data_IF_577458439864
#
_entry.id   IF_577458439864
#
_cell.length_a   1.000
_cell.length_b   1.000
_cell.length_c   1.000
_cell.angle_alpha   90.00
_cell.angle_beta   90.00
_cell.angle_gamma   90.00
#
_symmetry.space_group_name_H-M   'P 1'
#
loop_
_entity.id
_entity.type
_entity.pdbx_description
1 polymer ?
#
# COMPACT_ATOMS: atom_id res chain seq x y z
N UNK A 1 2.31 0.08 -22.49
CA UNK A 1 2.26 1.25 -21.01
C UNK A 1 1.82 0.80 -19.95
N UNK A 2 1.90 1.88 -18.57
CA UNK A 2 1.80 1.74 -17.44
C UNK A 2 0.59 2.60 -16.75
N UNK A 3 -0.26 1.74 -16.37
CA UNK A 3 -1.11 2.68 -15.50
C UNK A 3 -1.07 2.36 -13.86
N UNK A 4 -1.01 3.61 -13.12
CA UNK A 4 -1.06 3.51 -11.84
C UNK A 4 -3.01 3.75 -11.01
N UNK A 5 -2.74 3.19 -9.89
CA UNK A 5 -3.89 3.35 -9.02
C UNK A 5 -3.90 3.81 -7.57
N UNK A 6 -4.69 4.48 -7.63
CA UNK A 6 -4.82 4.51 -5.43
C UNK A 6 -5.15 3.35 -5.12
N UNK A 7 -4.97 3.36 -3.61
CA UNK A 7 -5.37 2.74 -2.85
C UNK A 7 -6.82 2.42 -2.17
N UNK A 8 -7.99 2.46 -2.96
CA UNK A 8 -8.94 3.01 -2.80
C UNK A 8 -9.58 2.08 -4.20
N UNK A 9 -11.06 1.66 -4.06
CA UNK A 9 -12.05 0.76 -5.16
C UNK A 9 -12.13 2.04 -6.34
N UNK A 10 -12.58 2.85 -5.96
CA UNK A 10 -12.89 3.60 -7.36
C UNK A 10 -11.66 3.97 -8.41
N UNK A 11 -10.38 4.31 -7.55
CA UNK A 11 -8.95 4.81 -8.63
C UNK A 11 -8.70 3.35 -9.24
N UNK A 12 -8.80 2.06 -8.93
CA UNK A 12 -8.41 1.07 -9.39
C UNK A 12 -9.33 0.82 -10.06
N UNK A 13 -10.57 1.27 -10.41
CA UNK A 13 -11.47 0.30 -11.06
C UNK A 13 -11.63 1.46 -12.48
N UNK A 14 -10.85 2.55 -12.06
CA UNK A 14 -10.79 3.94 -13.34
C UNK A 14 -9.69 3.38 -14.25
N UNK A 15 -8.43 3.13 -13.25
CA UNK A 15 -7.23 2.58 -13.81
C UNK A 15 -7.56 1.15 -14.91
N UNK A 16 -8.47 0.08 -14.62
CA UNK A 16 -8.63 -0.75 -15.31
C UNK A 16 -9.57 -0.76 -16.39
N UNK A 17 -10.82 0.41 -16.58
CA UNK A 17 -11.32 1.02 -17.27
C UNK A 17 -9.90 1.28 -18.26
N UNK A 18 -9.09 2.44 -18.01
CA UNK A 18 -8.24 2.92 -19.18
C UNK A 18 -7.35 1.99 -19.76
N UNK A 19 -7.03 0.90 -18.80
CA UNK A 19 -6.29 -0.04 -19.32
C UNK A 19 -6.48 -1.06 -20.66
N UNK A 20 -8.21 -1.03 -20.17
CA UNK A 20 -8.92 -1.99 -21.47
C UNK A 20 -9.31 -1.13 -22.92
N UNK A 21 -9.52 0.30 -22.26
CA UNK A 21 -9.75 1.25 -23.33
C UNK A 21 -8.54 1.49 -24.98
N UNK A 22 -7.20 1.70 -23.80
CA UNK A 22 -6.36 1.19 -24.59
C UNK A 22 -5.57 0.48 -24.91
N UNK A 23 -6.31 -1.21 -24.86
CA UNK A 23 -6.09 -2.18 -25.45
C UNK A 23 -7.05 -2.46 -26.70
N UNK A 24 -8.18 -1.96 -26.49
CA UNK A 24 -9.16 -1.27 -27.78
C UNK A 24 -8.46 -0.74 -29.11
N UNK A 25 -7.51 0.25 -28.56
CA UNK A 25 -6.88 1.23 -28.89
C UNK A 25 -5.32 0.68 -29.74
N UNK A 26 -5.59 -0.71 -30.05
CA UNK A 26 -3.97 -1.87 -29.98
C UNK A 26 -2.71 -1.38 -28.89
N UNK A 27 -2.83 -0.39 -28.13
CA UNK A 27 -2.01 -0.14 -26.69
C UNK A 27 -2.26 -0.83 -25.61
N UNK A 28 -0.96 -1.80 -25.53
CA UNK A 28 -1.09 -2.92 -24.48
C UNK A 28 -0.17 -2.14 -23.16
N UNK A 29 -1.68 -1.77 -22.39
CA UNK A 29 -1.20 -1.09 -21.08
C UNK A 29 -1.16 -2.37 -19.71
N UNK A 30 -0.23 -1.98 -18.78
CA UNK A 30 -0.26 -2.77 -17.84
C UNK A 30 -1.07 -2.21 -16.09
N UNK A 31 -1.30 -2.52 -15.27
CA UNK A 31 -2.14 -1.99 -13.96
C UNK A 31 -1.14 -2.09 -13.17
N UNK A 32 -0.66 -0.89 -12.35
CA UNK A 32 0.12 -1.06 -10.91
C UNK A 32 -0.61 -0.66 -10.35
N UNK A 33 -1.63 -1.57 -9.50
CA UNK A 33 -2.43 -1.17 -8.70
C UNK A 33 -1.84 -1.04 -7.07
N UNK A 34 -3.18 0.20 -7.03
CA UNK A 34 -2.81 0.11 -5.27
C UNK A 34 -1.48 0.50 -4.67
N UNK A 35 -1.04 1.50 -5.51
CA UNK A 35 0.38 1.99 -5.15
C UNK A 35 0.53 2.49 -4.13
N UNK A 36 -0.43 3.36 -3.35
CA UNK A 36 -1.07 4.17 -2.27
C UNK A 36 -1.67 5.34 -2.14
N UNK A 37 -0.94 6.65 -1.65
CA UNK A 37 -1.73 7.73 -1.75
C UNK A 37 -1.53 8.88 -3.02
N UNK A 38 -1.76 10.17 -3.06
CA UNK A 38 -1.79 11.22 -4.10
C UNK A 38 -0.47 10.99 -3.79
N UNK A 39 0.20 11.50 -2.99
CA UNK A 39 2.05 11.70 -3.32
C UNK A 39 2.96 10.63 -3.83
N UNK A 40 2.65 9.72 -3.72
CA UNK A 40 3.25 8.39 -3.97
C UNK A 40 3.10 8.16 -5.57
N UNK A 41 1.86 8.27 -6.17
CA UNK A 41 1.49 8.29 -7.39
C UNK A 41 2.31 9.66 -7.98
N UNK A 42 1.74 10.56 -8.07
CA UNK A 42 2.52 11.62 -8.65
C UNK A 42 3.90 11.66 -8.13
N UNK A 43 4.30 11.22 -7.32
CA UNK A 43 6.28 11.35 -7.54
C UNK A 43 6.38 10.16 -8.79
N UNK A 44 5.67 8.92 -8.94
CA UNK A 44 5.75 7.99 -9.93
C UNK A 44 5.28 8.74 -11.26
N UNK A 45 4.38 9.14 -11.17
CA UNK A 45 3.88 10.13 -12.83
C UNK A 45 5.52 11.01 -13.17
N UNK A 46 5.51 11.57 -12.85
CA UNK A 46 6.68 12.34 -12.36
C UNK A 46 8.18 12.16 -12.79
N UNK A 47 8.38 11.07 -12.00
CA UNK A 47 9.76 10.02 -12.13
C UNK A 47 9.20 8.71 -13.56
N UNK A 48 8.55 8.74 -13.91
CA UNK A 48 8.53 8.12 -15.08
C UNK A 48 8.36 6.55 -15.10
N UNK A 49 7.77 6.09 -13.72
CA UNK A 49 7.64 4.99 -12.95
C UNK A 49 6.52 4.30 -13.65
N UNK A 50 5.44 5.29 -14.03
CA UNK A 50 4.47 5.06 -14.56
C UNK A 50 4.39 6.48 -15.08
N UNK A 51 2.90 5.42 -16.54
CA UNK A 51 2.71 6.67 -17.69
C UNK A 51 1.42 7.64 -17.75
N UNK A 52 0.30 6.75 -16.64
CA UNK A 52 -0.91 7.71 -16.32
C UNK A 52 -1.56 6.93 -15.24
N UNK A 53 -2.30 7.94 -14.73
CA UNK A 53 -3.10 7.53 -13.19
C UNK A 53 -4.52 7.92 -13.27
N UNK A 54 -5.71 7.66 -12.56
CA UNK A 54 -6.71 8.74 -12.42
C UNK A 54 -6.42 9.03 -10.97
N UNK A 55 -6.84 10.57 -11.27
CA UNK A 55 -7.00 11.61 -10.25
C UNK A 55 -8.13 12.68 -10.11
N UNK A 56 -8.34 13.10 -8.86
CA UNK A 56 -9.13 14.60 -8.95
C UNK A 56 -8.98 16.10 -8.52
N UNK A 57 -9.70 16.47 -9.15
CA UNK A 57 -9.32 17.90 -9.16
C UNK A 57 -8.95 19.18 -7.83
N UNK A 58 -9.41 18.39 -7.34
CA UNK A 58 -9.39 19.22 -5.54
C UNK A 58 -8.39 18.81 -5.21
N UNK A 59 -7.86 17.27 -4.94
CA UNK A 59 -6.86 16.57 -4.57
C UNK A 59 -5.13 17.17 -5.10
N UNK A 60 -5.60 18.02 -6.82
CA UNK A 60 -4.81 18.27 -7.17
C UNK A 60 -4.25 20.32 -7.12
N UNK A 61 -5.33 20.64 -6.66
CA UNK A 61 -4.89 22.08 -5.74
C UNK A 61 -4.40 22.16 -4.31
N UNK A 62 -5.31 20.63 -3.70
CA UNK A 62 -4.97 21.15 -2.46
C UNK A 62 -3.71 20.38 -2.03
N UNK A 63 -3.45 19.62 -2.57
CA UNK A 63 -2.29 18.40 -2.09
C UNK A 63 -1.11 18.72 -2.86
N UNK A 64 -1.38 18.63 -4.25
CA UNK A 64 0.10 18.70 -5.46
C UNK A 64 0.43 19.71 -5.65
N UNK A 65 -0.54 21.16 -5.71
CA UNK A 65 -0.39 22.37 -6.31
C UNK A 65 -1.14 23.28 -5.88
N UNK A 66 -0.74 23.44 -4.38
CA UNK A 66 -1.14 23.96 -3.52
C UNK A 66 -0.92 25.87 -3.85
N UNK A 67 -0.32 26.37 -4.71
CA UNK A 67 -0.45 27.68 -5.21
C UNK A 67 -1.07 28.09 -5.65
N UNK A 68 -2.16 26.46 -5.95
CA UNK A 68 -3.47 27.13 -7.28
C UNK A 68 -4.78 27.71 -6.53
N UNK A 69 -5.36 28.22 -6.48
CA UNK A 69 -6.91 28.46 -5.55
C UNK A 69 -7.05 27.21 -6.06
N UNK A 70 -7.97 26.63 -4.93
CA UNK A 70 -9.11 25.37 -4.52
C UNK A 70 -10.15 24.96 -5.76
N UNK A 71 -10.59 26.59 -6.44
CA UNK A 71 -11.53 26.18 -7.58
C UNK A 71 -10.90 26.60 -8.85
N UNK A 72 -9.37 26.32 -9.07
CA UNK A 72 -8.31 27.17 -10.18
C UNK A 72 -8.99 26.42 -11.19
N UNK A 73 -9.49 26.76 -12.54
CA UNK A 73 -10.19 26.02 -13.81
C UNK A 73 -9.27 25.05 -14.33
N UNK A 74 -9.98 24.62 -15.28
CA UNK A 74 -9.06 23.28 -15.80
C UNK A 74 -8.00 23.81 -17.15
N UNK A 75 -7.90 25.31 -17.21
CA UNK A 75 -6.54 25.74 -18.45
C UNK A 75 -5.67 26.64 -17.30
N UNK A 76 -5.87 27.12 -16.08
CA UNK A 76 -4.69 27.25 -14.80
C UNK A 76 -4.30 25.82 -14.54
N UNK A 77 -4.77 24.47 -14.27
CA UNK A 77 -4.34 23.53 -14.11
C UNK A 77 -3.48 22.78 -15.35
N UNK A 78 -4.15 23.09 -16.51
CA UNK A 78 -3.42 22.49 -17.41
C UNK A 78 -2.35 23.20 -17.89
N UNK A 79 -1.95 24.94 -17.77
CA UNK A 79 -0.83 25.42 -17.96
C UNK A 79 0.16 24.77 -16.57
N UNK A 80 0.05 24.60 -15.73
CA UNK A 80 0.78 24.61 -14.64
C UNK A 80 1.30 23.14 -14.48
N UNK A 81 0.59 21.82 -14.74
CA UNK A 81 0.70 20.66 -14.71
C UNK A 81 1.76 20.80 -15.63
N UNK A 82 1.85 21.20 -16.93
CA UNK A 82 2.47 20.94 -18.02
C UNK A 82 4.07 21.70 -17.90
N UNK A 83 4.27 22.56 -17.19
CA UNK A 83 5.17 22.76 -16.62
C UNK A 83 6.15 21.96 -15.95
N UNK A 84 5.63 20.68 -15.70
CA UNK A 84 6.07 19.69 -14.51
C UNK A 84 6.29 18.28 -15.64
N UNK A 85 5.83 18.78 -16.88
CA UNK A 85 6.04 17.56 -17.81
C UNK A 85 4.60 16.73 -18.05
N UNK A 86 3.70 17.01 -17.22
CA UNK A 86 2.45 16.24 -17.40
C UNK A 86 1.20 16.91 -18.06
N UNK A 87 0.21 16.08 -18.16
CA UNK A 87 -0.92 16.37 -18.93
C UNK A 87 -2.10 16.07 -18.22
N UNK A 88 -3.50 16.55 -18.25
CA UNK A 88 -4.44 16.37 -17.54
C UNK A 88 -5.59 16.14 -18.47
N UNK A 89 -6.58 15.29 -18.56
CA UNK A 89 -7.35 14.76 -19.39
C UNK A 89 -8.80 15.80 -18.88
N UNK A 90 -9.80 15.92 -19.75
CA UNK A 90 -11.06 16.43 -19.45
C UNK A 90 -11.59 15.37 -18.63
N UNK A 91 -12.71 16.24 -17.52
CA UNK A 91 -13.55 15.13 -16.38
C UNK A 91 -14.10 14.21 -17.20
N UNK A 92 -13.82 12.62 -16.21
CA UNK A 92 -14.60 11.73 -16.73
C UNK A 92 -16.24 11.41 -16.73
N UNK A 93 -16.76 12.72 -15.88
CA UNK A 93 -18.64 13.01 -16.04
C UNK A 93 -19.04 13.23 -14.14
N UNK A 94 -18.22 12.65 -13.36
CA UNK A 94 -18.54 13.07 -12.06
C UNK A 94 -17.71 13.54 -10.84
N UNK A 95 -18.39 14.07 -9.93
CA UNK A 95 -18.00 14.83 -8.76
C UNK A 95 -17.42 13.77 -7.89
N UNK A 96 -16.42 13.70 -7.21
CA UNK A 96 -16.62 12.73 -5.85
C UNK A 96 -15.74 13.29 -4.73
N UNK A 97 -17.17 14.61 -4.41
CA UNK A 97 -16.59 15.62 -3.50
C UNK A 97 -17.31 14.80 -1.69
N UNK A 98 -16.51 15.29 -1.09
CA UNK A 98 -17.77 15.44 0.27
C UNK A 98 -19.15 15.83 0.35
N UNK A 99 -20.03 14.83 0.85
CA UNK A 99 -21.60 15.28 0.94
C UNK A 99 -21.72 15.21 2.66
N UNK A 100 -22.81 15.29 3.13
CA UNK A 100 -23.99 14.70 3.87
C UNK A 100 -25.20 14.26 3.64
N UNK A 101 -24.97 12.86 4.35
CA UNK A 101 -25.80 12.13 3.89
C UNK A 101 -26.59 11.21 4.88
N UNK A 102 -28.40 11.58 5.00
CA UNK A 102 -29.41 10.65 6.06
C UNK A 102 -29.95 9.69 5.64
N UNK A 103 -30.63 8.72 6.03
CA UNK A 103 -31.34 7.66 5.55
C UNK A 103 -32.41 8.06 4.70
N UNK A 104 -32.70 7.52 3.59
CA UNK A 104 -33.41 8.21 2.77
C UNK A 104 -35.14 8.51 3.44
N UNK A 105 -35.40 7.38 4.33
CA UNK A 105 -36.63 7.05 5.14
C UNK A 105 -36.89 8.83 6.44
N UNK A 106 -35.68 8.53 6.81
CA UNK A 106 -35.45 9.96 7.99
C UNK A 106 -35.54 11.77 7.23
N UNK A 107 -34.33 11.43 6.08
CA UNK A 107 -35.07 12.80 5.22
C UNK A 107 -36.12 13.15 4.45
N UNK A 108 -36.81 11.75 4.22
CA UNK A 108 -38.31 12.25 3.74
C UNK A 108 -39.52 12.16 4.92
N UNK A 109 -39.32 11.91 6.42
CA UNK A 109 -40.26 12.03 7.50
C UNK A 109 -39.63 13.65 7.89
N UNK A 110 -38.64 14.17 8.12
CA UNK A 110 -38.26 14.98 8.19
C UNK A 110 -38.01 16.50 7.17
N UNK A 111 -38.49 16.06 5.50
CA UNK A 111 -38.41 16.77 4.52
C UNK A 111 -37.14 17.56 4.55
N UNK A 112 -36.26 17.14 4.46
CA UNK A 112 -34.51 17.42 4.52
C UNK A 112 -34.03 16.82 3.19
N UNK A 113 -33.95 17.88 2.04
CA UNK A 113 -33.41 18.04 0.39
C UNK A 113 -31.92 18.19 0.63
N UNK A 114 -31.57 19.46 1.56
CA UNK A 114 -30.35 20.13 1.22
C UNK A 114 -29.95 20.31 2.93
N UNK A 115 -28.75 20.93 2.56
CA UNK A 115 -27.62 21.17 3.66
C UNK A 115 -28.38 22.10 4.38
N UNK A 116 -28.68 23.62 4.00
CA UNK A 116 -29.53 24.18 4.71
C UNK A 116 -31.00 24.18 5.13
N UNK A 117 -31.18 22.58 5.07
CA UNK A 117 -32.40 22.03 5.64
C UNK A 117 -32.01 21.37 7.33
N UNK A 118 -31.11 21.44 7.62
CA UNK A 118 -30.30 20.53 8.88
C UNK A 118 -30.64 22.00 9.64
N UNK A 119 -30.28 23.26 9.57
CA UNK A 119 -30.15 24.03 10.65
C UNK A 119 -32.23 24.42 11.29
N UNK A 120 -32.96 23.66 10.68
CA UNK A 120 -34.02 23.44 11.22
C UNK A 120 -34.34 22.51 12.22
N UNK A 121 -33.43 21.47 12.45
CA UNK A 121 -33.57 20.21 13.43
C UNK A 121 -32.26 20.21 14.01
N UNK A 122 -32.16 20.77 15.21
CA UNK A 122 -31.09 21.19 16.09
C UNK A 122 -30.81 19.93 16.92
N UNK A 123 -31.87 18.75 17.46
CA UNK A 123 -31.70 17.82 17.66
C UNK A 123 -31.14 16.82 16.82
N UNK A 124 -30.63 16.82 15.84
CA UNK A 124 -30.03 15.94 14.99
C UNK A 124 -28.80 15.58 15.71
N UNK A 125 -28.51 13.61 15.48
CA UNK A 125 -27.15 13.61 15.79
C UNK A 125 -26.45 13.31 14.92
N UNK A 126 -25.16 13.97 14.64
CA UNK A 126 -24.32 13.73 13.72
C UNK A 126 -23.10 13.54 14.29
N UNK A 127 -22.67 12.13 13.64
CA UNK A 127 -21.03 11.77 13.24
C UNK A 127 -20.57 12.31 12.15
N UNK A 128 -19.66 12.56 12.38
CA UNK A 128 -18.49 12.49 10.76
C UNK A 128 -17.33 11.66 11.20
N UNK A 129 -16.21 11.36 9.77
CA UNK A 129 -14.90 10.54 9.73
C UNK A 129 -14.20 11.74 10.36
N UNK A 130 -13.23 11.23 11.36
CA UNK A 130 -11.61 11.81 12.53
C UNK A 130 -11.09 12.71 11.24
N UNK A 131 -11.26 12.92 9.51
CA UNK A 131 -10.53 13.53 8.84
C UNK A 131 -11.46 14.44 8.63
N UNK A 132 -12.81 14.40 8.52
CA UNK A 132 -13.75 15.33 8.40
C UNK A 132 -14.02 16.27 8.97
N UNK A 133 -13.93 16.26 10.36
CA UNK A 133 -13.57 16.89 11.96
C UNK A 133 -12.26 17.77 12.00
N UNK A 134 -11.67 17.46 11.54
CA UNK A 134 -10.50 18.09 11.43
C UNK A 134 -9.88 19.16 10.05
N UNK A 135 -10.75 18.89 8.83
CA UNK A 135 -9.89 19.55 7.94
C UNK A 135 -11.09 21.12 8.04
N UNK A 136 -9.97 21.86 7.19
CA UNK A 136 -10.92 23.78 7.02
C UNK A 136 -12.26 23.34 5.82
N UNK A 137 -12.03 22.52 5.14
CA UNK A 137 -13.18 22.28 3.99
C UNK A 137 -14.33 21.10 4.84
N UNK A 138 -13.67 20.63 6.04
CA UNK A 138 -14.91 19.45 6.86
C UNK A 138 -15.53 20.07 7.36
N UNK A 139 -15.72 19.30 8.58
CA UNK A 139 -16.95 20.30 9.71
C UNK A 139 -17.19 21.70 10.36
N UNK A 140 -15.74 22.03 10.44
CA UNK A 140 -15.65 23.34 11.08
C UNK A 140 -16.01 24.57 10.13
N UNK A 141 -15.78 24.20 8.98
CA UNK A 141 -16.30 25.22 7.65
C UNK A 141 -17.27 25.17 7.66
N UNK A 142 -18.07 23.69 7.04
CA UNK A 142 -19.16 23.86 7.01
C UNK A 142 -20.58 24.15 7.89
N UNK A 143 -20.40 24.02 9.14
CA UNK A 143 -20.87 24.39 9.90
C UNK A 143 -20.85 25.71 10.09
N UNK A 144 -19.99 26.56 9.95
CA UNK A 144 -19.71 28.11 9.92
C UNK A 144 -20.45 28.34 8.58
N UNK A 145 -20.06 27.69 7.40
CA UNK A 145 -21.28 28.50 6.20
C UNK A 145 -22.49 28.45 6.26
N UNK A 146 -23.28 27.34 6.97
CA UNK A 146 -24.48 26.87 6.54
C UNK A 146 -25.22 27.17 8.53
N UNK A 147 -24.34 27.94 8.90
CA UNK A 147 -24.72 27.93 10.25
C UNK A 147 -25.46 27.28 11.01
N UNK A 148 -24.92 25.93 11.21
CA UNK A 148 -25.37 24.67 11.88
C UNK A 148 -25.59 24.75 13.23
N UNK A 149 -26.63 24.72 13.67
CA UNK A 149 -26.52 24.46 15.60
C UNK A 149 -26.21 23.69 16.13
N UNK A 150 -25.99 22.37 15.46
CA UNK A 150 -25.76 21.21 16.39
C UNK A 150 -24.39 20.90 16.41
N UNK A 151 -23.85 19.99 17.04
CA UNK A 151 -22.91 19.93 17.63
C UNK A 151 -22.39 18.40 16.42
N UNK A 152 -21.31 17.62 15.93
CA UNK A 152 -20.85 16.34 15.46
C UNK A 152 -20.17 15.57 16.01
N UNK A 153 -19.77 14.87 16.08
CA UNK A 153 -19.21 13.31 16.85
C UNK A 153 -17.83 12.68 15.91
N UNK A 154 -16.69 12.87 16.19
CA UNK A 154 -15.98 11.90 15.42
C UNK A 154 -15.89 10.62 15.56
N UNK A 155 -15.84 9.58 14.26
CA UNK A 155 -16.45 8.91 14.19
C UNK A 155 -15.45 7.95 13.16
N UNK A 156 -14.74 6.85 13.15
CA UNK A 156 -14.67 5.97 11.63
C UNK A 156 -15.24 6.31 10.43
N UNK A 157 -14.70 6.42 9.14
CA UNK A 157 -15.62 6.49 8.28
C UNK A 157 -16.68 5.08 8.16
N UNK A 158 -16.07 4.05 8.03
CA UNK A 158 -16.80 3.01 7.52
C UNK A 158 -17.93 2.66 8.72
N UNK A 159 -17.61 2.82 10.16
CA UNK A 159 -18.58 2.35 11.50
C UNK A 159 -19.57 3.91 11.05
N UNK A 160 -19.08 4.94 10.91
CA UNK A 160 -20.35 6.33 10.66
C UNK A 160 -21.67 5.42 9.45
N UNK A 161 -21.42 5.07 8.56
CA UNK A 161 -22.34 3.99 7.94
C UNK A 161 -23.01 3.17 8.71
N UNK A 162 -22.37 2.27 9.27
CA UNK A 162 -22.94 1.32 10.53
C UNK A 162 -23.59 1.81 11.47
N UNK A 163 -23.55 3.08 12.30
CA UNK A 163 -24.16 3.91 13.37
C UNK A 163 -25.25 4.65 12.72
N UNK A 164 -25.09 4.86 11.32
CA UNK A 164 -26.30 5.54 10.74
C UNK A 164 -27.20 4.53 10.17
N UNK A 165 -27.07 3.51 9.95
CA UNK A 165 -27.93 2.27 9.46
C UNK A 165 -28.79 1.98 10.90
N UNK A 166 -27.97 1.76 11.83
CA UNK A 166 -28.93 1.43 13.09
C UNK A 166 -29.94 2.53 13.96
N UNK A 167 -29.53 3.63 13.25
CA UNK A 167 -30.31 5.02 13.69
C UNK A 167 -29.39 5.43 15.00
N UNK A 168 -28.37 5.13 15.16
CA UNK A 168 -27.75 5.66 16.41
C UNK A 168 -27.47 7.25 15.93
N UNK A 169 -26.93 7.22 14.77
CA UNK A 169 -26.64 8.90 14.49
C UNK A 169 -27.93 9.15 12.93
N UNK A 170 -28.18 10.32 13.04
CA UNK A 170 -29.25 10.66 11.82
C UNK A 170 -28.40 11.06 10.77
N UNK A 171 -27.39 12.15 10.25
CA UNK A 171 -26.75 12.14 9.55
C UNK A 171 -24.95 11.40 9.53
N UNK A 172 -23.96 11.51 8.13
CA UNK A 172 -22.71 11.86 8.46
C UNK A 172 -21.90 12.06 7.19
N UNK A 173 -21.21 12.02 7.03
CA UNK A 173 -20.22 12.65 6.12
C UNK A 173 -20.26 11.56 4.63
N UNK A 174 -19.97 11.64 3.70
CA UNK A 174 -19.63 10.79 2.36
C UNK A 174 -18.94 11.53 1.48
N UNK A 175 -18.98 10.38 0.67
CA UNK A 175 -17.67 10.71 -0.53
C UNK A 175 -19.25 10.44 -1.64
N UNK A 176 -20.01 11.08 -2.95
CA UNK A 176 -20.88 11.65 -3.51
C UNK A 176 -20.25 10.03 -4.36
N UNK A 177 -19.47 9.33 -4.68
CA UNK A 177 -19.42 8.05 -5.14
C UNK A 177 -19.38 6.62 -4.33
N UNK A 178 -19.32 7.02 -2.74
CA UNK A 178 -19.41 5.89 -1.90
C UNK A 178 -20.70 4.76 -2.22
N UNK A 179 -20.36 3.45 -2.56
CA UNK A 179 -21.01 2.52 -2.65
C UNK A 179 -21.93 2.41 -1.83
N UNK A 180 -22.00 2.37 -0.95
CA UNK A 180 -22.73 2.39 0.99
C UNK A 180 -23.78 3.12 0.48
N UNK A 181 -23.77 4.71 -0.06
CA UNK A 181 -24.80 4.94 -0.31
C UNK A 181 -26.28 4.66 -1.47
N UNK A 182 -25.48 3.71 -1.98
CA UNK A 182 -26.95 2.64 -2.83
C UNK A 182 -27.49 1.82 -1.83
N UNK A 183 -26.44 0.69 -0.68
CA UNK A 183 -26.60 -0.47 -0.13
C UNK A 183 -27.48 0.08 1.37
N UNK A 184 -27.20 1.05 1.71
CA UNK A 184 -28.16 1.68 2.67
C UNK A 184 -29.10 2.44 2.49
N UNK A 185 -29.43 2.50 1.37
CA UNK A 185 -30.71 3.80 0.79
C UNK A 185 -30.51 4.57 1.48
N UNK A 186 -29.68 5.38 1.20
CA UNK A 186 -29.22 7.49 2.03
C UNK A 186 -28.93 8.12 0.76
N UNK A 187 -29.97 9.23 1.20
CA UNK A 187 -29.98 10.39 0.45
C UNK A 187 -28.83 11.19 0.61
N UNK A 188 -28.28 11.84 -0.05
CA UNK A 188 -27.02 12.38 -0.41
C UNK A 188 -27.69 14.10 0.19
N UNK A 189 -27.46 14.99 0.43
CA UNK A 189 -28.16 16.22 0.68
C UNK A 189 -27.69 17.02 -0.29
N UNK A 190 -28.41 17.91 -1.03
CA UNK A 190 -28.06 18.49 -1.84
C UNK A 190 -27.37 20.38 -1.05
N UNK A 191 -25.73 20.46 -1.64
CA UNK A 191 -25.54 21.53 -1.14
C UNK A 191 -25.64 22.62 -1.96
N UNK A 192 -26.55 23.18 -1.33
CA UNK A 192 -27.41 24.21 -1.68
C UNK A 192 -26.86 25.67 -1.84
N UNK A 193 -25.12 25.58 -1.20
CA UNK A 193 -24.65 26.88 -1.54
C UNK A 193 -23.12 26.84 -1.93
N UNK A 194 -22.81 25.51 -2.46
CA UNK A 194 -21.97 24.97 -3.17
C UNK A 194 -20.39 25.37 -2.30
N UNK A 195 -21.07 24.88 -0.64
CA UNK A 195 -19.36 24.96 -0.15
C UNK A 195 -18.38 24.04 0.07
N UNK A 196 -18.62 22.92 -0.81
CA UNK A 196 -17.35 21.70 -1.23
C UNK A 196 -16.78 21.83 -2.21
N UNK A 197 -15.68 22.07 -2.69
CA UNK A 197 -14.76 22.07 -3.61
C UNK A 197 -15.24 20.54 -4.52
N UNK A 198 -14.96 20.97 -5.72
CA UNK A 198 -15.28 19.75 -6.71
C UNK A 198 -14.06 19.08 -7.22
N UNK A 199 -14.02 17.89 -6.93
CA UNK A 199 -12.96 16.69 -7.25
C UNK A 199 -13.66 15.85 -8.31
N UNK A 200 -13.54 16.73 -9.45
CA UNK A 200 -13.85 16.05 -10.85
C UNK A 200 -12.35 14.70 -11.03
N UNK A 201 -12.99 13.36 -11.57
CA UNK A 201 -12.40 12.61 -11.64
C UNK A 201 -11.48 13.15 -12.89
N UNK A 202 -10.34 12.55 -13.26
CA UNK A 202 -9.57 12.62 -14.64
C UNK A 202 -8.35 12.36 -14.24
N UNK A 203 -7.58 11.65 -15.55
CA UNK A 203 -6.88 11.47 -15.53
C UNK A 203 -5.39 12.21 -15.95
N UNK A 204 -3.84 12.16 -14.81
CA UNK A 204 -3.07 12.77 -15.12
C UNK A 204 -1.58 11.71 -16.22
N UNK A 205 -1.22 12.46 -16.71
CA UNK A 205 -0.38 11.22 -17.78
C UNK A 205 1.22 12.10 -17.91
N UNK A 206 1.47 11.47 -18.64
CA UNK A 206 2.88 12.22 -19.15
C UNK A 206 2.83 13.18 -20.18
N UNK A 207 2.91 14.40 -20.50
CA UNK A 207 3.11 15.18 -21.50
C UNK A 207 3.88 14.60 -22.95
N UNK A 208 5.03 13.96 -22.77
CA UNK A 208 5.34 13.25 -23.75
C UNK A 208 4.70 12.17 -24.25
N UNK A 209 4.03 12.00 -23.83
CA UNK A 209 2.95 10.08 -24.35
C UNK A 209 2.05 10.99 -25.56
N UNK A 210 2.25 12.25 -25.84
CA UNK A 210 1.62 12.74 -27.11
C UNK A 210 2.23 12.42 -27.90
N UNK A 211 3.10 12.35 -28.43
CA UNK A 211 4.49 12.11 -29.38
C UNK A 211 4.91 10.55 -29.37
N UNK A 212 5.15 10.20 -28.21
CA UNK A 212 5.47 8.46 -28.20
C UNK A 212 4.05 7.72 -28.48
N UNK A 213 3.06 7.46 -27.53
CA UNK A 213 2.02 6.98 -27.77
C UNK A 213 0.70 7.26 -27.81
N UNK A 214 0.09 8.53 -28.82
CA UNK A 214 -0.80 8.91 -29.36
C UNK A 214 -2.12 8.49 -29.21
N UNK A 215 -2.09 7.23 -29.25
CA UNK A 215 -3.25 6.25 -29.42
C UNK A 215 -3.46 5.85 -27.72
N UNK A 216 -2.27 6.15 -26.81
CA UNK A 216 -2.77 6.02 -25.43
C UNK A 216 -3.42 7.22 -24.61
N UNK A 217 -3.02 8.45 -24.98
CA UNK A 217 -3.52 9.46 -24.58
C UNK A 217 -4.94 9.70 -25.78
N UNK A 218 -5.11 9.28 -26.71
CA UNK A 218 -6.44 9.58 -27.43
C UNK A 218 -7.38 8.17 -26.20
N UNK A 219 -7.07 7.06 -26.19
CA UNK A 219 -7.60 6.42 -25.03
C UNK A 219 -8.20 6.89 -23.82
N UNK A 220 -6.97 7.65 -23.20
CA UNK A 220 -7.80 8.00 -21.34
C UNK A 220 -8.42 9.50 -21.89
N UNK A 221 -8.60 10.49 -23.59
CA UNK A 221 -9.07 11.16 -23.35
C UNK A 221 -10.81 11.02 -23.71
N UNK A 222 -10.48 9.85 -24.82
CA UNK A 222 -11.94 8.89 -25.19
C UNK A 222 -12.67 8.74 -23.87
N UNK A 223 -11.80 8.78 -22.43
CA UNK A 223 -13.19 8.58 -21.34
C UNK A 223 -13.48 9.97 -20.89
N UNK A 224 -13.77 10.82 -21.59
CA UNK A 224 -14.07 11.80 -20.96
C UNK A 224 -15.40 12.06 -21.06
N UNK A 225 -16.31 12.36 -20.20
CA UNK A 225 -17.99 12.76 -19.99
C UNK A 225 -18.38 10.86 -20.07
N UNK A 226 -17.67 9.57 -19.72
CA UNK A 226 -17.92 8.19 -19.83
C UNK A 226 -18.78 8.04 -18.80
N UNK A 227 -18.27 8.32 -17.60
CA UNK A 227 -18.41 7.82 -16.33
C UNK A 227 -19.47 8.86 -15.38
N UNK A 228 -20.75 8.84 -15.04
CA UNK A 228 -21.77 9.50 -14.56
C UNK A 228 -21.39 9.25 -12.80
N UNK A 229 -21.97 10.00 -11.82
CA UNK A 229 -21.52 9.69 -10.59
C UNK A 229 -23.01 8.52 -10.46
N UNK A 230 -23.92 8.10 -10.76
CA UNK A 230 -24.39 6.72 -10.37
C UNK A 230 -24.32 5.90 -10.82
N UNK A 231 -23.29 5.66 -12.30
CA UNK A 231 -22.18 4.60 -12.95
C UNK A 231 -21.46 4.21 -12.16
N UNK A 232 -20.69 5.61 -11.29
CA UNK A 232 -19.43 4.93 -10.49
C UNK A 232 -19.48 4.55 -9.43
N UNK A 233 -21.10 5.20 -9.15
CA UNK A 233 -21.38 4.42 -8.23
C UNK A 233 -21.89 2.58 -7.95
N UNK A 234 -22.55 2.69 -9.26
CA UNK A 234 -22.74 1.04 -9.29
C UNK A 234 -21.75 -0.25 -9.55
N UNK A 235 -20.28 0.75 -10.38
CA UNK A 235 -19.00 0.24 -10.20
C UNK A 235 -18.36 -0.22 -8.95
N UNK A 236 -18.64 1.02 -8.31
CA UNK A 236 -18.00 0.76 -6.52
C UNK A 236 -18.26 -0.57 -6.09
N UNK A 237 -19.78 -0.50 -6.15
CA UNK A 237 -21.27 -1.14 -6.06
C UNK A 237 -21.10 -2.71 -6.31
N UNK A 238 -20.24 -2.77 -7.17
CA UNK A 238 -20.25 -4.47 -8.28
C UNK A 238 -18.94 -4.91 -7.18
N UNK A 239 -17.77 -4.43 -7.24
CA UNK A 239 -16.27 -3.95 -6.33
C UNK A 239 -16.43 -4.55 -4.51
N UNK A 240 -17.41 -3.57 -4.29
CA UNK A 240 -17.21 -3.73 -3.09
C UNK A 240 -18.21 -4.95 -2.27
N UNK A 241 -19.44 -4.77 -2.65
CA UNK A 241 -20.51 -5.38 -2.23
C UNK A 241 -20.59 -6.82 -2.89
N UNK A 242 -20.76 -6.70 -4.21
CA UNK A 242 -21.05 -8.01 -5.04
C UNK A 242 -19.52 -8.95 -5.07
N UNK A 243 -18.69 -8.43 -4.80
CA UNK A 243 -17.25 -9.38 -4.59
C UNK A 243 -16.76 -9.37 -6.09
N UNK A 244 -17.39 -8.35 -7.13
CA UNK A 244 -16.66 -8.84 -8.60
C UNK A 244 -15.25 -8.03 -8.73
N UNK A 245 -14.46 -9.00 -9.39
CA UNK A 245 -13.41 -8.43 -10.13
C UNK A 245 -13.13 -6.83 -10.62
N UNK A 246 -12.34 -6.05 -10.08
CA UNK A 246 -12.46 -4.45 -10.96
C UNK A 246 -11.88 -4.78 -12.58
N UNK A 247 -11.14 -5.56 -12.96
CA UNK A 247 -11.24 -6.16 -13.95
C UNK A 247 -12.62 -6.14 -14.85
N UNK A 248 -13.13 -7.02 -14.43
CA UNK A 248 -14.51 -7.61 -15.22
C UNK A 248 -15.56 -6.66 -14.84
N UNK A 249 -15.90 -5.85 -13.85
CA UNK A 249 -16.37 -4.45 -13.47
C UNK A 249 -16.19 -3.54 -14.41
N UNK A 250 -14.71 -3.19 -14.72
CA UNK A 250 -14.20 -2.31 -15.94
C UNK A 250 -14.33 -2.99 -17.57
N UNK A 251 -14.94 -4.47 -17.58
CA UNK A 251 -14.89 -4.51 -19.05
C UNK A 251 -16.12 -4.59 -19.63
N UNK A 252 -17.31 -5.02 -18.27
CA UNK A 252 -19.07 -5.01 -18.64
C UNK A 252 -19.00 -3.34 -18.85
N UNK A 253 -18.55 -2.17 -18.02
CA UNK A 253 -18.67 -0.91 -18.48
C UNK A 253 -18.47 -0.47 -19.56
N UNK A 254 -17.51 -0.87 -20.43
CA UNK A 254 -17.15 -0.90 -21.77
C UNK A 254 -17.81 -1.87 -22.60
N UNK A 255 -18.76 -2.81 -22.39
CA UNK A 255 -19.21 -3.29 -23.36
C UNK A 255 -18.67 -4.56 -23.75
N UNK A 256 -17.15 -4.93 -23.25
CA UNK A 256 -16.23 -6.18 -23.32
C UNK A 256 -16.90 -7.11 -22.97
N UNK A 257 -16.55 -8.51 -23.71
CA UNK A 257 -16.72 -9.50 -22.69
C UNK A 257 -15.45 -9.30 -21.69
N UNK A 258 -16.18 -9.48 -20.46
CA UNK A 258 -15.16 -9.91 -19.52
C UNK A 258 -14.34 -10.64 -20.25
N UNK A 259 -13.18 -9.94 -19.98
CA UNK A 259 -12.30 -10.85 -20.22
C UNK A 259 -11.68 -12.05 -19.83
N UNK A 260 -11.10 -13.50 -20.36
CA UNK A 260 -10.29 -13.81 -19.38
C UNK A 260 -9.64 -12.75 -18.52
N UNK A 261 -10.26 -12.21 -17.24
CA UNK A 261 -9.63 -12.86 -15.98
C UNK A 261 -9.66 -13.94 -16.36
N UNK A 262 -8.19 -14.94 -16.55
CA UNK A 262 -8.11 -16.00 -15.63
C UNK A 262 -8.24 -15.43 -14.73
N UNK A 263 -9.51 -16.00 -13.90
CA UNK A 263 -9.55 -16.76 -12.64
C UNK A 263 -7.99 -17.75 -13.31
N UNK A 264 -6.91 -17.15 -13.19
CA UNK A 264 -6.33 -18.17 -13.45
C UNK A 264 -6.40 -19.07 -12.35
N UNK A 265 -6.11 -20.02 -12.62
CA UNK A 265 -6.86 -21.03 -11.13
C UNK A 265 -5.97 -20.68 -10.08
N UNK A 266 -6.94 -20.56 -8.80
CA UNK A 266 -6.53 -20.07 -7.50
C UNK A 266 -4.87 -20.77 -7.29
N UNK A 267 -4.61 -21.77 -7.79
CA UNK A 267 -3.11 -22.43 -7.96
C UNK A 267 -2.21 -21.25 -8.85
N UNK A 268 -2.53 -20.71 -9.75
CA UNK A 268 -1.52 -20.02 -10.31
C UNK A 268 -1.56 -18.65 -10.13
N UNK A 269 -2.32 -18.58 -9.26
CA UNK A 269 -2.39 -16.99 -8.40
C UNK A 269 -1.55 -17.08 -7.39
N UNK A 270 -1.78 -18.27 -6.19
CA UNK A 270 -0.99 -18.58 -5.56
C UNK A 270 0.42 -18.82 -5.68
N UNK A 271 0.63 -19.36 -6.80
CA UNK A 271 2.25 -19.61 -7.23
C UNK A 271 3.24 -17.92 -7.73
N UNK A 272 2.17 -17.06 -8.53
CA UNK A 272 2.64 -16.46 -8.59
C UNK A 272 2.81 -15.44 -7.14
N UNK A 273 2.38 -15.16 -6.72
CA UNK A 273 2.37 -14.68 -4.77
C UNK A 273 3.31 -15.33 -4.15
N UNK A 274 3.42 -17.07 -4.27
CA UNK A 274 4.80 -17.52 -3.94
C UNK A 274 5.92 -16.92 -3.92
N UNK A 275 5.65 -17.32 -5.26
CA UNK A 275 7.28 -16.80 -6.15
C UNK A 275 8.06 -15.32 -6.11
N UNK A 276 6.80 -14.30 -5.95
CA UNK A 276 7.08 -12.89 -6.10
C UNK A 276 7.51 -12.82 -4.57
N UNK A 277 6.93 -13.64 -3.72
CA UNK A 277 6.83 -13.34 -1.82
C UNK A 277 8.79 -14.03 -2.01
N UNK A 278 9.01 -15.08 -2.29
CA UNK A 278 10.38 -16.14 -2.13
C UNK A 278 11.65 -15.30 -2.78
N UNK A 279 11.06 -14.63 -4.20
CA UNK A 279 11.86 -13.51 -4.61
C UNK A 279 12.33 -12.21 -3.62
N UNK A 280 11.22 -11.53 -3.27
CA UNK A 280 11.88 -10.53 -2.61
C UNK A 280 12.36 -10.94 -1.44
N UNK A 281 12.02 -12.34 -0.56
CA UNK A 281 12.89 -12.06 1.25
C UNK A 281 13.91 -12.83 0.92
N UNK A 282 14.03 -13.58 -0.37
CA UNK A 282 15.28 -14.50 -0.91
C UNK A 282 16.57 -13.99 -1.01
N UNK A 283 15.94 -12.92 -2.30
CA UNK A 283 17.45 -11.69 -2.45
C UNK A 283 17.73 -10.92 -1.14
N UNK A 284 16.43 -10.08 -0.55
CA UNK A 284 17.26 -9.33 0.62
C UNK A 284 17.82 -10.07 1.48
N UNK A 285 17.43 -11.43 2.24
CA UNK A 285 18.22 -11.99 2.94
C UNK A 285 19.38 -12.40 2.15
N UNK A 286 19.96 -12.94 1.03
CA UNK A 286 21.16 -13.27 0.49
C UNK A 286 21.67 -12.11 0.75
N UNK A 287 21.46 -10.73 0.33
CA UNK A 287 22.09 -9.87 0.03
C UNK A 287 22.60 -9.60 2.04
N UNK A 288 21.73 -9.43 2.87
CA UNK A 288 21.84 -9.10 4.27
C UNK A 288 22.79 -10.65 4.47
N UNK A 289 22.94 -11.85 4.67
CA UNK A 289 23.82 -12.53 4.49
C UNK A 289 25.11 -11.82 4.65
N UNK A 290 25.33 -12.02 2.94
CA UNK A 290 26.69 -11.24 1.90
C UNK A 290 26.86 -10.30 3.16
N UNK A 291 26.63 -9.18 3.57
CA UNK A 291 26.91 -8.10 4.38
C UNK A 291 26.74 -8.00 5.73
N UNK A 292 25.84 -8.55 6.76
CA UNK A 292 25.44 -8.93 8.44
C UNK A 292 26.92 -10.05 8.87
N UNK A 293 27.33 -10.78 8.28
CA UNK A 293 28.08 -12.01 8.88
C UNK A 293 30.02 -11.45 8.69
N UNK A 294 29.91 -10.76 7.61
CA UNK A 294 31.30 -10.09 7.67
C UNK A 294 31.20 -9.05 8.77
N UNK A 295 30.45 -8.05 8.89
CA UNK A 295 30.29 -7.02 9.71
C UNK A 295 30.43 -7.50 11.63
N UNK A 296 29.03 -8.81 11.55
CA UNK A 296 29.12 -10.05 13.08
C UNK A 296 30.53 -9.94 13.56
N UNK A 297 31.41 -10.59 12.26
CA UNK A 297 33.11 -10.73 12.07
C UNK A 297 34.09 -9.90 12.71
N UNK A 298 33.61 -8.80 12.11
CA UNK A 298 34.18 -7.46 12.15
C UNK A 298 33.96 -6.64 13.86
N UNK A 299 32.93 -7.02 14.15
CA UNK A 299 32.50 -6.38 15.71
C UNK A 299 33.13 -6.97 16.33
N UNK A 300 33.14 -8.45 16.74
CA UNK A 300 34.23 -9.16 17.45
C UNK A 300 35.39 -9.01 17.65
N UNK A 301 36.05 -8.62 16.61
CA UNK A 301 37.90 -8.28 16.79
C UNK A 301 38.21 -7.09 16.96
N UNK A 302 37.15 -5.87 16.94
CA UNK A 302 37.39 -4.63 17.38
C UNK A 302 36.04 -4.25 18.64
N UNK A 303 36.67 -4.36 19.92
CA UNK A 303 34.82 -3.63 20.84
C UNK A 303 34.29 -2.23 20.43
N UNK A 304 34.55 -1.32 20.41
CA UNK A 304 34.34 -0.17 19.96
C UNK A 304 33.63 -0.27 18.45
N UNK A 305 34.09 -0.82 18.02
CA UNK A 305 33.21 -1.11 16.57
C UNK A 305 32.19 -2.17 16.42
N UNK A 306 32.48 -3.26 17.29
CA UNK A 306 31.12 -4.05 17.80
C UNK A 306 29.94 -3.18 18.15
N UNK A 307 30.15 -2.48 19.69
CA UNK A 307 29.36 -1.74 19.47
C UNK A 307 28.75 -0.79 19.02
N UNK A 308 29.42 0.18 18.59
CA UNK A 308 28.55 1.01 17.05
C UNK A 308 27.86 0.35 15.66
N UNK A 309 28.43 -0.68 15.29
CA UNK A 309 28.01 -1.64 14.27
C UNK A 309 26.61 -2.47 15.01
N UNK A 310 26.83 -3.00 15.94
CA UNK A 310 25.03 -3.15 16.75
C UNK A 310 24.30 -2.47 17.23
N UNK A 311 24.74 -1.02 17.78
CA UNK A 311 24.21 0.10 17.96
C UNK A 311 23.29 0.86 16.39
N UNK A 312 23.88 0.76 15.41
CA UNK A 312 23.54 1.07 14.21
C UNK A 312 22.57 0.30 13.58
N UNK A 313 22.90 -1.17 13.48
CA UNK A 313 21.79 -2.01 13.07
C UNK A 313 20.57 -1.72 14.33
N UNK A 314 20.63 -1.91 15.43
CA UNK A 314 19.96 -2.05 16.23
C UNK A 314 18.98 -0.93 15.63
N UNK A 315 19.18 0.06 15.75
CA UNK A 315 18.53 1.81 15.01
C UNK A 315 17.84 1.80 13.97
N UNK A 316 18.72 0.67 12.81
CA UNK A 316 17.93 0.67 11.73
C UNK A 316 16.75 -0.42 12.17
N UNK A 317 16.68 -1.09 13.06
CA UNK A 317 15.17 -2.41 13.21
C UNK A 317 14.42 -1.50 13.87
N UNK A 318 14.63 -0.40 14.71
CA UNK A 318 13.99 0.30 15.21
C UNK A 318 12.72 1.55 14.65
N UNK A 319 13.19 1.10 13.58
CA UNK A 319 12.89 2.49 12.58
C UNK A 319 11.09 1.65 11.95
N UNK A 320 9.96 1.93 12.53
CA UNK A 320 8.69 1.34 11.85
C UNK A 320 8.87 0.98 10.68
N UNK A 321 8.67 -0.43 10.34
CA UNK A 321 8.48 -1.04 8.73
C UNK A 321 7.88 -0.27 7.58
N UNK A 322 6.53 -0.10 7.98
CA UNK A 322 5.77 1.03 7.11
C UNK A 322 6.93 2.04 7.09
N UNK A 323 7.22 2.54 7.89
CA UNK A 323 7.81 4.38 7.57
C UNK A 323 9.25 3.75 6.52
N UNK A 324 9.50 2.97 7.20
CA UNK A 324 11.43 2.36 6.26
C UNK A 324 10.78 2.26 5.09
N UNK A 325 9.40 1.42 4.44
CA UNK A 325 9.11 1.35 2.93
C UNK A 325 8.94 2.38 2.33
N UNK A 326 7.98 3.25 3.00
CA UNK A 326 7.98 4.71 2.55
C UNK A 326 9.09 5.76 2.19
N UNK A 327 10.25 5.57 3.06
CA UNK A 327 11.45 6.16 3.09
C UNK A 327 11.90 5.87 1.72
N UNK A 328 12.16 4.10 1.53
CA UNK A 328 12.86 3.90 0.28
C UNK A 328 12.03 4.37 -1.47
N UNK A 329 10.84 5.06 -1.09
CA UNK A 329 10.51 5.35 -2.27
C UNK A 329 11.43 6.14 -2.90
N UNK A 330 11.51 7.34 -2.80
CA UNK A 330 12.44 8.55 -3.18
C UNK A 330 14.08 8.23 -3.57
N UNK A 331 14.28 7.13 -3.38
CA UNK A 331 15.78 6.26 -3.18
C UNK A 331 15.51 5.41 -4.39
N UNK A 332 14.70 4.40 -4.42
CA UNK A 332 14.59 3.49 -5.26
C UNK A 332 13.68 3.08 -6.44
N UNK A 333 12.95 4.50 -5.86
CA UNK A 333 11.04 4.37 -7.04
C UNK A 333 10.17 3.53 -6.30
N UNK A 334 9.28 2.66 -7.19
CA UNK A 334 7.78 2.04 -6.28
C UNK A 334 8.04 0.71 -7.17
N UNK A 335 8.27 -0.26 -6.32
CA UNK A 335 8.22 -1.61 -6.63
C UNK A 335 8.52 -2.91 -5.80
N UNK A 336 9.55 -3.89 -6.30
CA UNK A 336 10.62 -4.40 -5.71
C UNK A 336 11.70 -4.42 -4.89
N UNK A 337 12.23 -3.39 -5.35
CA UNK A 337 13.70 -2.62 -5.23
C UNK A 337 13.28 -2.07 -4.30
N UNK A 338 12.68 -0.70 -3.40
CA UNK A 338 12.31 -0.30 -2.27
C UNK A 338 12.08 -1.41 -1.37
N UNK A 339 11.74 -1.95 -1.28
CA UNK A 339 10.83 -3.43 -0.62
C UNK A 339 12.37 -4.51 0.14
N UNK A 340 12.70 -4.72 -1.25
CA UNK A 340 14.36 -5.51 -1.01
C UNK A 340 15.16 -4.15 -0.28
N UNK A 341 15.43 -3.06 -0.30
CA UNK A 341 16.24 -2.48 0.40
C UNK A 341 15.90 -2.30 1.65
N UNK A 342 14.88 -2.15 2.25
CA UNK A 342 13.91 -2.36 3.60
C UNK A 342 14.03 -3.40 4.16
N UNK A 343 13.56 -4.92 3.85
CA UNK A 343 14.23 -6.12 4.15
C UNK A 343 15.31 -6.66 4.54
N UNK A 344 15.87 -5.74 3.44
CA UNK A 344 17.26 -6.23 3.75
C UNK A 344 18.02 -5.57 5.14
N UNK A 345 17.81 -4.14 5.56
CA UNK A 345 18.31 -3.79 6.19
C UNK A 345 17.33 -4.67 7.84
N UNK A 346 16.35 -4.78 7.80
CA UNK A 346 15.96 -5.13 8.58
C UNK A 346 16.26 -6.61 9.28
N UNK A 347 16.87 -7.12 8.24
CA UNK A 347 17.70 -8.75 8.16
C UNK A 347 19.13 -8.31 8.91
N UNK A 348 19.54 -7.32 8.81
CA UNK A 348 21.20 -7.21 9.13
C UNK A 348 20.97 -7.51 10.86
N UNK A 349 20.39 -7.07 11.69
CA UNK A 349 20.65 -7.10 13.52
C UNK A 349 20.63 -8.24 13.77
N UNK A 350 19.31 -9.17 13.34
CA UNK A 350 19.66 -10.27 13.75
C UNK A 350 20.73 -11.30 13.88
N UNK A 351 21.44 -11.31 11.99
CA UNK A 351 22.23 -11.92 11.58
C UNK A 351 23.72 -11.34 12.44
N UNK A 352 23.93 -9.91 12.22
CA UNK A 352 25.11 -9.87 12.72
C UNK A 352 25.39 -9.66 14.57
N UNK A 353 23.81 -9.88 14.92
CA UNK A 353 23.82 -10.10 16.15
C UNK A 353 24.18 -11.74 16.61
N UNK A 354 23.92 -12.51 16.07
CA UNK A 354 24.18 -13.73 16.55
C UNK A 354 25.47 -14.07 16.06
N UNK A 355 26.13 -14.04 14.85
CA UNK A 355 27.30 -13.80 14.38
C UNK A 355 28.43 -13.23 15.41
N UNK A 356 28.02 -12.16 16.11
CA UNK A 356 28.77 -11.94 17.12
C UNK A 356 28.86 -12.58 18.04
N UNK A 357 27.90 -12.94 18.77
CA UNK A 357 27.53 -13.76 19.81
C UNK A 357 28.12 -15.42 19.59
N UNK A 358 27.98 -15.98 18.63
CA UNK A 358 28.44 -16.93 18.08
C UNK A 358 30.36 -16.83 18.27
N UNK A 359 30.83 -16.17 17.47
CA UNK A 359 32.01 -15.84 17.67
C UNK A 359 32.84 -15.29 19.13
N UNK A 360 32.14 -14.48 19.73
CA UNK A 360 32.32 -14.72 21.01
C UNK A 360 31.81 -15.45 22.56
N UNK A 361 31.30 -16.47 21.84
CA UNK A 361 30.81 -17.59 22.86
C UNK A 361 31.68 -18.58 22.81
N UNK A 362 32.75 -18.65 22.02
CA UNK A 362 33.89 -19.40 21.40
C UNK A 362 34.78 -19.55 23.04
N UNK A 363 34.95 -21.08 23.33
CA UNK A 363 36.08 -21.35 24.55
C UNK A 363 37.42 -20.94 24.30
N UNK A 364 37.64 -19.61 24.99
CA UNK A 364 39.03 -19.24 24.87
C UNK A 364 39.96 -20.28 24.68
N UNK A 365 40.07 -21.49 25.48
CA UNK A 365 41.10 -22.99 25.64
C UNK A 365 41.35 -23.62 24.29
N UNK A 366 40.06 -23.13 23.16
CA UNK A 366 39.68 -24.04 21.95
C UNK A 366 40.79 -22.73 21.19
N UNK A 367 40.92 -21.36 20.75
CA UNK A 367 41.65 -20.44 20.85
C UNK A 367 42.75 -20.04 21.08
N UNK A 368 42.93 -20.70 22.33
CA UNK A 368 44.70 -20.44 22.69
C UNK A 368 45.57 -22.01 21.91
N UNK A 369 44.54 -22.88 22.07
CA UNK A 369 45.38 -23.93 21.36
C UNK A 369 45.35 -24.06 19.92
N UNK A 370 44.57 -23.28 19.17
CA UNK A 370 44.93 -23.21 17.92
C UNK A 370 45.81 -22.15 17.65
N UNK A 371 46.14 -21.20 18.43
CA UNK A 371 47.05 -20.04 18.46
C UNK A 371 48.38 -20.86 18.52
N UNK A 372 48.45 -21.90 19.78
CA UNK A 372 49.54 -22.64 19.81
C UNK A 372 50.44 -23.53 19.00
N UNK A 373 49.39 -23.92 17.94
CA UNK A 373 49.73 -24.91 16.61
C UNK A 373 50.21 -24.00 15.47
N UNK A 374 50.00 -22.48 16.02
CA UNK A 374 50.49 -21.52 14.86
C UNK A 374 49.72 -20.98 13.36
N UNK A 375 48.33 -21.61 13.63
CA UNK A 375 47.40 -21.00 12.79
C UNK A 375 47.40 -19.53 12.58
N UNK A 376 47.38 -19.16 11.40
CA UNK A 376 47.65 -17.32 11.20
C UNK A 376 45.85 -16.91 11.50
N UNK A 377 45.65 -15.63 11.80
CA UNK A 377 44.46 -15.27 12.04
C UNK A 377 43.20 -15.35 11.02
N UNK A 378 43.69 -15.20 10.18
CA UNK A 378 42.61 -15.32 8.23
C UNK A 378 42.39 -17.32 8.97
N UNK A 379 43.42 -18.21 9.27
CA UNK A 379 43.34 -19.12 8.97
C UNK A 379 42.14 -19.56 10.41
N UNK A 380 42.43 -19.19 11.59
CA UNK A 380 42.01 -19.65 12.40
C UNK A 380 40.38 -19.00 12.19
N UNK A 381 40.18 -17.84 11.62
CA UNK A 381 38.89 -17.48 11.48
C UNK A 381 37.90 -19.00 10.37
N UNK A 382 38.27 -18.86 9.07
CA UNK A 382 37.82 -20.08 8.49
C UNK A 382 37.83 -21.39 8.89
N UNK A 383 38.58 -21.30 9.69
CA UNK A 383 38.83 -23.32 9.74
C UNK A 383 38.21 -23.43 11.30
N UNK A 384 38.34 -22.49 12.55
CA UNK A 384 38.10 -22.84 13.70
C UNK A 384 36.68 -22.22 14.06
N UNK A 385 36.86 -20.62 13.83
CA UNK A 385 36.11 -19.70 14.41
C UNK A 385 34.14 -19.51 13.72
N UNK A 386 34.92 -19.64 12.63
CA UNK A 386 33.55 -19.82 11.58
C UNK A 386 32.74 -21.20 11.72
N UNK A 387 33.03 -22.22 11.79
CA UNK A 387 32.90 -23.68 11.70
C UNK A 387 32.40 -23.71 13.24
N UNK A 388 32.75 -23.46 13.72
CA UNK A 388 32.29 -23.32 15.81
C UNK A 388 31.40 -22.28 15.90
N UNK A 389 31.17 -21.33 15.26
CA UNK A 389 30.25 -20.07 15.37
C UNK A 389 29.00 -20.32 14.70
N UNK A 390 29.30 -21.44 13.51
CA UNK A 390 27.98 -22.12 12.32
C UNK A 390 26.45 -21.48 12.85
N UNK A 391 26.84 -22.74 13.99
CA UNK A 391 25.03 -23.05 15.02
C UNK A 391 24.23 -21.61 15.11
N UNK A 392 25.36 -20.24 15.40
CA UNK A 392 24.42 -19.53 15.99
C UNK A 392 24.40 -18.58 14.53
N UNK A 393 25.19 -18.52 14.34
CA UNK A 393 25.20 -17.75 12.53
C UNK A 393 23.80 -18.13 12.09
N UNK A 394 23.47 -19.31 11.74
CA UNK A 394 22.28 -19.70 10.85
C UNK A 394 21.40 -19.69 11.78
N UNK A 395 21.24 -19.58 13.06
CA UNK A 395 20.10 -19.65 14.51
C UNK A 395 19.63 -18.10 14.19
N UNK A 396 20.85 -16.97 13.59
CA UNK A 396 20.81 -15.18 13.32
C UNK A 396 19.84 -15.34 11.70
N UNK A 397 20.33 -15.90 10.65
CA UNK A 397 19.91 -16.09 9.58
C UNK A 397 18.26 -16.54 9.67
N UNK A 398 18.10 -17.51 10.23
CA UNK A 398 16.78 -18.07 10.84
C UNK A 398 15.67 -17.34 11.16
N UNK A 399 15.92 -16.73 12.12
CA UNK A 399 15.36 -15.86 12.90
C UNK A 399 15.06 -14.20 11.97
N UNK A 400 16.32 -13.81 11.29
CA UNK A 400 15.81 -12.77 9.91
C UNK A 400 15.01 -13.58 9.18
N UNK A 401 15.18 -14.56 8.35
CA UNK A 401 14.39 -15.25 7.35
C UNK A 401 12.79 -15.13 7.68
N UNK A 402 12.48 -15.38 8.51
CA UNK A 402 11.12 -15.50 9.54
C UNK A 402 10.72 -14.42 9.52
N UNK A 403 11.47 -13.36 10.05
CA UNK A 403 11.08 -11.69 10.28
C UNK A 403 11.13 -11.21 8.52
N UNK A 404 11.76 -11.83 8.09
CA UNK A 404 11.43 -10.77 6.51
C UNK A 404 10.47 -11.34 5.75
N UNK A 405 10.64 -12.68 6.24
CA UNK A 405 9.16 -13.00 5.19
C UNK A 405 7.58 -12.55 5.68
N UNK A 406 7.67 -12.43 6.47
CA UNK A 406 6.45 -11.68 7.52
C UNK A 406 6.37 -10.11 7.18
N UNK A 407 7.93 -9.27 6.76
CA UNK A 407 7.42 -8.14 6.70
C UNK A 407 7.28 -7.86 5.55
N UNK A 408 7.95 -8.98 4.51
CA UNK A 408 7.51 -8.72 2.97
C UNK A 408 6.07 -8.76 2.79
N UNK A 409 5.03 -9.15 3.54
CA UNK A 409 3.81 -8.81 3.02
C UNK A 409 3.21 -7.19 3.24
N UNK A 410 4.41 -6.32 3.73
CA UNK A 410 4.25 -4.53 4.15
C UNK A 410 4.86 -4.28 2.31
N UNK A 411 5.50 -4.91 1.82
CA UNK A 411 5.85 -4.56 0.28
C UNK A 411 4.99 -4.23 -0.71
N UNK A 412 3.84 -5.18 -1.00
CA UNK A 412 2.56 -4.74 -1.42
C UNK A 412 2.14 -3.07 -1.40
N UNK A 413 2.65 -2.44 0.31
CA UNK A 413 2.27 -1.05 0.14
C UNK A 413 2.60 -0.02 -0.54
N UNK A 414 4.07 -0.66 -1.35
CA UNK A 414 4.78 0.23 -2.55
C UNK A 414 4.88 -0.20 -3.62
N UNK A 415 3.83 -1.49 -4.09
CA UNK A 415 3.47 -2.18 -5.54
C UNK A 415 5.12 -3.41 -5.69
N UNK A 416 5.43 -3.86 -4.29
CA UNK A 416 6.39 -5.02 -4.10
C UNK A 416 5.67 -6.28 -4.99
N UNK A 417 3.88 -6.56 -4.39
CA UNK A 417 3.33 -7.78 -4.48
C UNK A 417 3.89 -8.75 -3.21
N UNK A 418 3.80 -10.08 -4.39
CA UNK A 418 3.84 -11.09 -3.41
C UNK A 418 2.30 -10.95 -2.30
N UNK A 419 2.39 -12.10 -1.73
CA UNK A 419 1.17 -12.15 -0.40
C UNK A 419 0.46 -11.21 0.51
N UNK A 420 0.94 -9.59 0.32
CA UNK A 420 0.74 -8.72 0.82
C UNK A 420 -0.27 -7.80 -0.20
N UNK A 421 -0.33 -7.92 -1.65
CA UNK A 421 -1.24 -8.01 -2.82
C UNK A 421 -2.46 -8.45 -2.10
N UNK A 422 -3.19 -9.50 -1.54
CA UNK A 422 -4.58 -9.90 -1.66
C UNK A 422 -4.43 -9.56 -0.33
N UNK A 423 -4.28 -9.41 1.09
CA UNK A 423 -3.86 -8.66 1.93
C UNK A 423 -4.55 -7.37 1.96
N UNK A 424 -4.19 -6.76 1.37
CA UNK A 424 -4.08 -4.77 1.26
C UNK A 424 -5.50 -5.26 0.49
N UNK A 425 -6.06 -6.25 -0.63
CA UNK A 425 -6.68 -6.26 -1.52
C UNK A 425 -8.24 -6.51 -0.44
N UNK A 426 -7.89 -7.37 0.53
CA UNK A 426 -8.81 -7.68 0.88
C UNK A 426 -9.28 -7.02 2.10
N UNK A 427 -8.00 -6.16 2.78
CA UNK A 427 -8.56 -5.22 3.73
C UNK A 427 -9.62 -4.02 2.91
N UNK A 428 -9.23 -3.46 1.65
CA UNK A 428 -10.47 -2.36 0.70
C UNK A 428 -11.48 -3.19 0.98
N UNK A 429 -11.69 -4.37 0.31
CA UNK A 429 -12.80 -4.88 -0.14
C UNK A 429 -13.70 -5.02 1.24
N UNK A 430 -12.94 -5.09 2.17
CA UNK A 430 -13.54 -5.82 4.18
C UNK A 430 -13.95 -7.51 3.67
N UNK A 431 -13.33 -7.97 2.56
CA UNK A 431 -13.18 -9.39 2.29
C UNK A 431 -12.51 -10.47 3.26
N UNK A 432 -12.65 -10.82 4.38
CA UNK A 432 -11.92 -11.97 5.17
C UNK A 432 -11.49 -13.06 4.21
N UNK A 433 -12.05 -13.56 3.36
CA UNK A 433 -11.70 -14.55 2.22
C UNK A 433 -10.35 -14.03 1.78
N UNK A 434 -10.06 -13.06 1.29
CA UNK A 434 -9.30 -12.53 0.63
C UNK A 434 -8.29 -12.28 1.16
N UNK A 435 -8.39 -11.30 2.66
CA UNK A 435 -7.23 -11.14 3.39
C UNK A 435 -6.91 -12.69 3.87
N UNK A 436 -7.27 -13.47 4.43
CA UNK A 436 -6.97 -15.28 4.28
C UNK A 436 -5.82 -15.71 3.25
N UNK A 437 -6.68 -15.52 2.24
CA UNK A 437 -5.94 -15.85 0.64
C UNK A 437 -4.55 -15.56 0.55
N UNK A 438 -4.28 -13.89 1.44
CA UNK A 438 -2.32 -13.71 1.69
C UNK A 438 -2.23 -14.40 2.90
N UNK A 439 -2.66 -14.24 4.05
CA UNK A 439 -2.20 -13.88 5.46
C UNK A 439 -1.71 -15.43 5.66
N UNK A 440 -2.46 -16.47 5.28
CA UNK A 440 -2.35 -18.23 5.31
C UNK A 440 -1.37 -18.56 4.86
N UNK A 441 -1.23 -18.51 3.71
CA UNK A 441 0.08 -18.85 2.66
C UNK A 441 1.29 -18.15 3.15
N UNK A 442 1.67 -16.85 3.45
CA UNK A 442 2.22 -16.30 4.24
C UNK A 442 2.89 -16.47 5.54
N UNK A 443 1.97 -17.35 6.38
CA UNK A 443 1.95 -17.88 7.69
C UNK A 443 2.43 -19.09 7.91
N UNK A 444 2.44 -20.08 6.25
CA UNK A 444 2.40 -21.52 6.58
C UNK A 444 4.15 -21.25 5.58
N UNK A 445 4.14 -20.41 4.89
CA UNK A 445 5.69 -20.19 3.92
C UNK A 445 6.65 -19.46 5.09
N UNK A 446 6.73 -18.41 6.45
CA UNK A 446 7.22 -18.13 7.25
C UNK A 446 7.40 -19.57 8.65
N UNK A 447 6.54 -20.50 8.98
CA UNK A 447 6.48 -21.96 8.86
C UNK A 447 7.70 -22.95 8.36
N UNK A 448 7.25 -22.82 6.94
CA UNK A 448 8.14 -23.97 6.17
C UNK A 448 9.63 -23.26 5.94
N UNK A 449 9.44 -22.15 5.93
CA UNK A 449 11.19 -21.37 5.93
C UNK A 449 11.71 -21.99 7.29
N UNK A 450 11.13 -21.80 8.33
CA UNK A 450 11.61 -22.15 9.90
C UNK A 450 12.05 -23.92 9.97
N UNK A 451 11.62 -24.25 9.33
CA UNK A 451 11.75 -25.67 9.70
C UNK A 451 12.55 -26.04 8.59
N UNK A 452 12.57 -25.58 7.24
CA UNK A 452 13.95 -25.54 6.57
C UNK A 452 15.28 -25.35 6.95
N UNK A 453 14.84 -24.64 8.07
CA UNK A 453 16.37 -23.65 8.30
C UNK A 453 16.89 -24.57 9.67
N UNK A 454 15.74 -25.16 10.42
CA UNK A 454 16.18 -26.13 11.53
C UNK A 454 16.42 -27.33 10.56
N UNK A 455 15.95 -28.06 9.62
CA UNK A 455 16.38 -28.92 8.74
C UNK A 455 17.96 -28.49 8.56
N UNK A 456 18.47 -27.96 8.05
CA UNK A 456 19.49 -26.74 7.58
C UNK A 456 20.78 -27.22 8.50
N UNK A 457 20.13 -26.39 9.62
CA UNK A 457 20.80 -26.26 11.14
C UNK A 457 21.26 -27.50 11.50
N UNK A 458 20.62 -28.42 11.52
CA UNK A 458 20.66 -30.21 11.94
C UNK A 458 21.83 -30.93 10.78
N UNK A 459 21.70 -30.88 9.52
CA UNK A 459 22.26 -31.08 8.39
C UNK A 459 23.87 -30.57 8.49
N UNK A 460 24.00 -29.18 9.09
CA UNK A 460 25.32 -28.54 8.46
C UNK A 460 26.06 -28.92 10.29
N UNK A 461 25.34 -28.87 11.32
CA UNK A 461 25.81 -28.84 12.42
C UNK A 461 26.53 -30.42 12.78
N UNK A 462 28.03 -30.42 12.79
CA UNK A 462 28.89 -31.44 13.10
C UNK A 462 28.64 -32.50 13.71
N UNK A 463 28.40 -33.66 13.93
CA UNK A 463 27.76 -34.79 14.70
C UNK A 463 28.64 -34.33 16.20
N UNK A 464 30.25 -34.45 16.04
CA UNK A 464 30.40 -33.71 17.47
C UNK A 464 29.99 -32.43 18.51
N UNK A 465 29.54 -31.69 17.28
CA UNK A 465 28.79 -30.67 18.14
C UNK A 465 27.23 -30.52 18.33
N UNK A 466 26.55 -31.75 17.68
CA UNK A 466 25.41 -32.07 18.54
C UNK A 466 25.35 -32.84 19.94
N UNK A 467 26.67 -32.60 20.20
CA UNK A 467 26.03 -32.83 22.13
C UNK A 467 26.15 -31.94 23.04
N UNK A 468 24.64 -32.19 23.61
CA UNK A 468 23.85 -31.93 25.17
C UNK A 468 23.14 -30.74 25.50
N UNK A 469 22.10 -30.65 24.12
CA UNK A 469 21.05 -29.98 25.36
C UNK A 469 20.60 -31.41 25.80
N UNK A 470 20.64 -32.18 27.05
CA UNK A 470 20.39 -33.07 28.02
C UNK A 470 19.76 -32.36 29.27
N UNK A 471 18.74 -32.06 29.59
CA UNK A 471 17.62 -31.79 30.81
C UNK A 471 16.62 -30.48 30.36
#
# INVERSE_FOLDING_TARGET
MVIGSKDFTESVVLAEIARLAARERGVEARHRRSLGGTRILWRALVQAQIDAYPEYTGTITQELLRELPANAGFDALRTRLAQSGIGITDPLGFNNTYAIGMRESDAGRLHIRSISDLVRHPNLKLAFSNEFMSRADGWPGLRAAYRLPMAARGMDHSLAYRALASGAVDAIDLYGTDAEIAYYRLRVLDDDRGYFPRYDAVFLYRLDLERRAPQFVAALRGLAGSVDARQMRALNSAVKLDGEPESAVAAAFLGLDAPGVARGDLRSRMVRHTLQHLRLAGISLLLAIVVAVPLGVLATRRRHLGQFVLGLTGVLQTVPSLALFVFMIPLFGIGAEPAIAALFLYSLLPIVRNTHAGLTGIDPALLESAAALGLPPRMRLWRVELPLALRSILAGVKIAAVINVGTATLGALIGAGGYGEPILTGIRLDDLGLIMQGAVPAALLALAIQGAFELLENALTPRGLRIRAKS
#
